data_IF_510813661839
#
_entry.id   IF_510813661839
#
_cell.length_a   1.000
_cell.length_b   1.000
_cell.length_c   1.000
_cell.angle_alpha   90.00
_cell.angle_beta   90.00
_cell.angle_gamma   90.00
#
_symmetry.space_group_name_H-M   'P 1'
#
loop_
_entity.id
_entity.type
_entity.pdbx_description
1 polymer ?
#
# COMPACT_ATOMS: atom_id res chain seq x y z
N UNK A 1 -14.63 -15.57 -4.32
CA UNK A 1 -13.78 -13.64 -4.54
C UNK A 1 -14.62 -12.86 -3.57
N UNK A 2 -15.70 -12.63 -3.54
CA UNK A 2 -16.19 -11.26 -3.01
C UNK A 2 -15.83 -11.45 -1.38
N UNK A 3 -16.48 -12.83 -1.43
CA UNK A 3 -15.82 -13.13 0.22
C UNK A 3 -14.55 -12.86 1.35
N UNK A 4 -13.60 -13.24 -0.01
CA UNK A 4 -11.92 -12.68 -0.07
C UNK A 4 -11.63 -11.20 0.07
N UNK A 5 -12.21 -10.55 -0.58
CA UNK A 5 -12.21 -8.86 -0.70
C UNK A 5 -13.08 -8.53 0.43
N UNK A 6 -14.43 -9.43 0.71
CA UNK A 6 -14.96 -8.87 2.28
C UNK A 6 -13.97 -8.95 3.61
N UNK A 7 -12.88 -10.40 3.57
CA UNK A 7 -12.40 -10.45 4.74
C UNK A 7 -11.19 -9.39 4.87
N UNK A 8 -10.18 -9.22 3.29
CA UNK A 8 -9.29 -8.16 3.73
C UNK A 8 -9.76 -6.83 3.75
N UNK A 9 -10.57 -6.05 3.78
CA UNK A 9 -11.03 -4.88 4.24
C UNK A 9 -11.47 -5.12 5.93
N UNK A 10 -12.00 -6.33 6.17
CA UNK A 10 -12.29 -6.52 7.38
C UNK A 10 -10.90 -6.78 8.18
N UNK A 11 -9.69 -7.49 7.96
CA UNK A 11 -9.31 -7.79 8.80
C UNK A 11 -7.57 -7.56 8.37
N UNK A 12 -7.22 -6.46 7.33
CA UNK A 12 -5.96 -6.32 7.08
C UNK A 12 -6.15 -5.02 6.23
N UNK A 13 -7.08 -4.14 5.87
CA UNK A 13 -6.85 -2.71 5.39
C UNK A 13 -6.49 -2.05 6.21
N UNK A 14 -7.02 -1.96 7.62
CA UNK A 14 -6.62 -1.29 8.66
C UNK A 14 -5.31 -1.39 9.26
N UNK A 15 -3.91 -2.30 8.89
CA UNK A 15 -3.02 -2.49 9.34
C UNK A 15 -2.41 -2.11 8.05
N UNK A 16 -2.90 -2.33 6.75
CA UNK A 16 -2.27 -2.29 5.36
C UNK A 16 -3.16 -1.43 4.53
N UNK A 17 -3.74 0.05 5.40
CA UNK A 17 -4.01 1.13 4.09
C UNK A 17 -3.73 1.32 2.87
N UNK A 18 -3.63 0.42 2.07
CA UNK A 18 -3.22 0.67 0.71
C UNK A 18 -4.40 0.99 -0.17
N UNK A 19 -5.58 0.35 -0.40
CA UNK A 19 -7.11 0.46 -0.86
C UNK A 19 -7.46 1.76 -0.63
N UNK A 20 -8.00 2.39 -1.14
CA UNK A 20 -9.57 3.22 -0.63
C UNK A 20 -10.51 2.74 -0.63
N UNK A 21 -10.99 2.06 0.65
CA UNK A 21 -12.48 1.25 0.57
C UNK A 21 -13.65 1.90 -0.04
N UNK A 22 -13.83 2.95 0.28
CA UNK A 22 -15.06 3.93 0.08
C UNK A 22 -15.31 3.39 -1.54
N UNK A 23 -14.29 3.82 -2.41
CA UNK A 23 -14.17 3.75 -4.11
C UNK A 23 -13.44 2.59 -4.35
N UNK A 24 -13.34 1.95 -3.75
CA UNK A 24 -13.04 0.23 -4.46
C UNK A 24 -14.51 -0.29 -5.08
N UNK A 25 -14.50 -0.23 -6.78
CA UNK A 25 -15.62 -0.43 -7.30
C UNK A 25 -15.01 -2.07 -7.82
N UNK A 26 -15.16 -3.03 -7.72
CA UNK A 26 -14.75 -4.26 -8.81
C UNK A 26 -15.03 -4.11 -9.53
N UNK A 27 -16.32 -3.40 -10.86
CA UNK A 27 -16.71 -3.02 -12.14
C UNK A 27 -15.94 -2.31 -12.77
N UNK A 28 -15.07 -1.56 -12.08
CA UNK A 28 -13.76 -0.25 -12.71
C UNK A 28 -12.36 -0.71 -12.43
N UNK A 29 -12.27 -1.47 -11.65
CA UNK A 29 -11.00 -1.30 -10.62
C UNK A 29 -10.13 -2.30 -11.89
N UNK A 30 -9.07 -2.56 -11.95
CA UNK A 30 -8.51 -3.44 -13.10
C UNK A 30 -8.27 -4.97 -12.52
N UNK A 31 -8.86 -5.84 -13.40
CA UNK A 31 -8.99 -7.19 -12.61
C UNK A 31 -7.75 -8.02 -11.91
N UNK A 32 -6.36 -7.62 -11.96
CA UNK A 32 -5.45 -7.58 -10.97
C UNK A 32 -5.38 -7.36 -10.12
N UNK A 33 -6.00 -5.92 -9.66
CA UNK A 33 -5.91 -5.67 -8.31
C UNK A 33 -6.89 -6.29 -8.06
N UNK A 34 -8.14 -6.59 -8.01
CA UNK A 34 -9.31 -7.49 -7.52
C UNK A 34 -8.55 -9.03 -7.14
N UNK A 35 -7.46 -9.25 -7.84
CA UNK A 35 -7.23 -10.79 -7.69
C UNK A 35 -6.12 -10.54 -6.42
N UNK A 36 -5.75 -9.13 -6.80
CA UNK A 36 -4.04 -8.87 -5.16
C UNK A 36 -5.20 -8.86 -4.27
N UNK A 37 -6.23 -8.05 -3.66
CA UNK A 37 -6.88 -8.09 -2.74
C UNK A 37 -7.42 -9.07 -2.36
N UNK A 38 -8.26 -10.02 -3.23
CA UNK A 38 -8.52 -11.56 -2.93
C UNK A 38 -7.62 -12.53 -2.40
N UNK A 39 -6.45 -12.03 -2.94
CA UNK A 39 -5.48 -13.36 -2.77
C UNK A 39 -4.87 -13.19 -1.52
N UNK A 40 -5.05 -11.83 -0.64
CA UNK A 40 -4.23 -11.62 0.26
C UNK A 40 -5.61 -11.66 1.42
N UNK A 41 -7.01 -11.40 1.07
CA UNK A 41 -8.49 -11.65 1.74
C UNK A 41 -8.37 -13.23 2.05
N UNK A 42 -7.64 -14.20 1.05
CA UNK A 42 -7.98 -15.22 1.77
C UNK A 42 -7.32 -15.94 2.79
N UNK A 43 -5.86 -15.18 2.90
CA UNK A 43 -5.44 -15.47 4.61
C UNK A 43 -6.03 -15.45 5.62
N UNK A 44 -7.57 -14.65 5.36
CA UNK A 44 -8.25 -14.11 6.81
C UNK A 44 -9.36 -14.37 6.77
N UNK A 45 -9.99 -15.25 5.65
CA UNK A 45 -11.13 -15.70 5.58
C UNK A 45 -11.51 -16.96 6.10
N UNK A 46 -12.01 -17.51 6.47
CA UNK A 46 -13.12 -19.08 6.99
C UNK A 46 -13.24 -20.08 5.52
N UNK A 47 -13.51 -19.40 4.60
CA UNK A 47 -13.54 -20.21 3.62
C UNK A 47 -12.24 -20.24 2.59
N UNK A 48 -11.03 -19.57 3.23
CA UNK A 48 -10.10 -19.71 2.66
C UNK A 48 -9.02 -20.60 3.43
N UNK A 49 -7.76 -21.59 2.50
CA UNK A 49 -7.31 -23.16 3.08
C UNK A 49 -5.94 -22.65 2.63
N UNK A 50 -5.08 -23.44 2.94
CA UNK A 50 -3.79 -23.00 2.96
C UNK A 50 -3.98 -22.92 0.99
N UNK A 51 -4.29 -24.33 0.64
CA UNK A 51 -4.43 -24.83 -0.94
C UNK A 51 -4.76 -23.82 -1.79
N UNK A 52 -5.91 -23.16 -1.37
CA UNK A 52 -6.54 -21.72 -2.22
C UNK A 52 -5.54 -21.32 -1.50
N UNK A 53 -5.06 -20.40 -0.70
CA UNK A 53 -4.34 -19.10 -0.39
C UNK A 53 -3.00 -19.24 -1.86
N UNK A 54 -2.28 -20.60 -1.52
CA UNK A 54 -1.40 -20.98 -2.61
C UNK A 54 -1.40 -20.77 -3.99
N UNK A 55 -2.66 -21.27 -4.17
CA UNK A 55 -2.80 -21.18 -5.75
C UNK A 55 -3.03 -20.10 -5.77
N UNK A 56 -4.27 -18.86 -4.85
CA UNK A 56 -4.38 -17.53 -5.34
C UNK A 56 -2.78 -16.89 -5.37
N UNK A 57 -2.07 -16.69 -4.49
CA UNK A 57 -0.93 -16.35 -4.34
C UNK A 57 -0.08 -16.30 -5.76
N UNK A 58 0.36 -17.52 -5.98
CA UNK A 58 0.68 -18.34 -7.41
C UNK A 58 0.29 -17.67 -8.88
N UNK A 59 -1.55 -17.52 -8.41
CA UNK A 59 -1.85 -16.75 -10.42
C UNK A 59 -1.29 -15.68 -9.68
N UNK A 60 -1.65 -14.74 -8.44
CA UNK A 60 -1.48 -13.27 -8.38
C UNK A 60 -0.31 -12.97 -9.00
N UNK A 61 0.95 -13.98 -8.67
CA UNK A 61 2.43 -13.35 -9.14
C UNK A 61 2.61 -13.30 -10.13
N UNK A 62 1.82 -14.65 -10.89
CA UNK A 62 1.68 -14.95 -12.40
C UNK A 62 1.04 -13.58 -13.60
N UNK A 63 -0.07 -13.41 -13.24
CA UNK A 63 -0.91 -12.67 -13.45
C UNK A 63 -0.27 -10.91 -13.17
N UNK A 64 0.32 -10.27 -12.42
CA UNK A 64 1.39 -9.27 -12.09
C UNK A 64 2.56 -9.24 -13.16
N UNK A 65 3.43 -10.39 -13.37
CA UNK A 65 4.61 -10.10 -14.10
C UNK A 65 3.62 -9.98 -15.62
N UNK A 66 2.45 -11.02 -15.80
CA UNK A 66 1.96 -11.01 -17.31
C UNK A 66 1.47 -9.35 -17.66
N UNK A 67 1.00 -8.42 -16.56
CA UNK A 67 0.23 -7.46 -17.04
C UNK A 67 1.58 -6.52 -17.68
N UNK A 68 2.80 -6.48 -16.65
CA UNK A 68 3.75 -5.84 -16.99
C UNK A 68 4.62 -6.18 -18.34
N UNK A 69 4.42 -7.07 -18.92
CA UNK A 69 4.85 -8.11 -20.59
C UNK A 69 4.32 -7.39 -21.68
N UNK A 70 2.77 -6.86 -20.83
CA UNK A 70 1.75 -6.81 -21.81
C UNK A 70 1.19 -5.63 -22.48
N UNK A 71 1.84 -4.75 -20.94
CA UNK A 71 1.45 -2.86 -20.76
C UNK A 71 2.58 -2.68 -21.03
N UNK A 72 3.38 -2.78 -21.85
CA UNK A 72 4.80 -1.61 -21.48
C UNK A 72 4.62 -0.09 -21.84
N UNK A 73 3.27 0.62 -21.64
CA UNK A 73 2.83 2.12 -21.66
C UNK A 73 1.49 2.05 -20.86
N UNK A 74 1.48 1.86 -19.74
CA UNK A 74 0.02 1.81 -19.22
C UNK A 74 -0.50 2.65 -18.91
N UNK A 75 -2.13 2.78 -18.82
CA UNK A 75 -2.61 4.60 -18.13
C UNK A 75 -2.21 4.51 -16.84
N UNK A 76 -1.83 5.79 -15.94
CA UNK A 76 -1.92 6.25 -14.99
C UNK A 76 -2.34 5.25 -14.17
N UNK A 77 -4.10 5.01 -14.08
CA UNK A 77 -4.96 4.27 -13.03
C UNK A 77 -3.94 2.80 -13.19
N UNK A 78 -4.11 2.25 -14.24
CA UNK A 78 -3.43 0.59 -14.47
C UNK A 78 -1.68 0.45 -14.10
N UNK A 79 -0.96 1.48 -14.06
CA UNK A 79 -0.08 1.66 -13.72
C UNK A 79 0.19 1.58 -11.81
N UNK A 80 -0.74 2.54 -11.58
CA UNK A 80 -0.99 2.22 -10.17
C UNK A 80 -1.48 0.54 -9.51
N UNK A 81 -2.47 0.13 -10.73
CA UNK A 81 -2.82 -1.04 -10.09
C UNK A 81 -1.94 -2.01 -10.17
N UNK A 82 -1.11 -2.06 -11.17
CA UNK A 82 -0.10 -3.12 -11.20
C UNK A 82 1.04 -3.10 -10.57
N UNK A 83 1.17 -1.43 -10.03
CA UNK A 83 2.34 -1.41 -8.72
C UNK A 83 1.59 -1.98 -7.28
N UNK A 84 0.78 -1.40 -7.20
CA UNK A 84 -0.25 -2.19 -5.98
C UNK A 84 -0.42 -3.51 -5.93
N UNK A 85 -0.62 -4.12 -7.02
CA UNK A 85 -1.02 -5.50 -6.86
C UNK A 85 0.33 -6.56 -6.68
N UNK A 86 1.63 -5.68 -7.43
CA UNK A 86 2.97 -6.04 -7.07
C UNK A 86 3.17 -5.99 -5.87
N UNK A 87 2.97 -4.87 -5.05
CA UNK A 87 3.04 -5.09 -3.73
C UNK A 87 2.39 -5.92 -2.60
N UNK A 88 0.99 -6.05 -2.67
CA UNK A 88 -0.06 -7.64 -2.50
C UNK A 88 1.09 -8.39 -2.78
N UNK A 89 1.68 -8.89 -3.84
CA UNK A 89 2.12 -10.26 -4.08
C UNK A 89 3.54 -10.37 -3.38
N UNK A 90 4.41 -9.50 -3.23
CA UNK A 90 5.51 -8.99 -2.94
C UNK A 90 5.14 -9.53 -1.19
N UNK A 91 4.39 -8.80 -0.31
CA UNK A 91 3.57 -9.13 1.15
C UNK A 91 3.20 -10.83 1.21
N UNK A 92 2.34 -11.32 0.28
CA UNK A 92 1.61 -12.17 0.44
C UNK A 92 2.53 -13.47 -0.06
N UNK A 93 3.49 -13.23 -0.94
CA UNK A 93 4.80 -14.56 -1.08
C UNK A 93 5.86 -14.66 0.10
N UNK A 94 6.10 -13.08 0.55
CA UNK A 94 7.28 -13.32 1.60
C UNK A 94 6.93 -14.38 2.80
N UNK A 95 5.55 -13.69 3.53
CA UNK A 95 4.97 -13.86 4.63
C UNK A 95 4.23 -15.46 4.54
N UNK A 96 4.03 -16.02 3.34
CA UNK A 96 3.31 -17.06 2.95
C UNK A 96 3.45 -18.11 4.16
N UNK A 97 4.61 -18.40 4.56
CA UNK A 97 5.12 -19.59 4.84
C UNK A 97 5.61 -20.43 3.91
N UNK A 98 5.98 -20.13 2.95
CA UNK A 98 6.34 -21.13 2.04
C UNK A 98 7.95 -20.74 1.19
N UNK A 99 8.77 -21.60 1.58
CA UNK A 99 10.17 -21.15 1.22
C UNK A 99 10.27 -20.62 -0.25
N UNK A 100 9.47 -21.61 -0.87
CA UNK A 100 9.57 -21.13 -2.59
C UNK A 100 9.26 -20.19 -2.89
N UNK A 101 8.03 -19.72 -2.03
CA UNK A 101 8.06 -18.01 -2.35
C UNK A 101 8.58 -17.17 -1.95
N UNK A 102 9.10 -17.30 -0.71
CA UNK A 102 10.00 -16.32 0.57
C UNK A 102 11.30 -16.29 -0.99
N UNK A 103 11.87 -17.32 -1.35
CA UNK A 103 12.87 -17.28 -1.99
C UNK A 103 12.89 -16.65 -3.90
N UNK A 104 11.96 -16.69 -4.23
CA UNK A 104 11.18 -16.05 -5.25
C UNK A 104 10.64 -14.62 -4.88
N UNK A 105 9.91 -13.96 -4.03
CA UNK A 105 9.55 -12.28 -3.24
C UNK A 105 11.60 -12.13 -3.24
N UNK A 106 12.47 -12.85 -2.86
CA UNK A 106 14.05 -12.19 -2.53
C UNK A 106 14.25 -11.87 -3.36
N UNK A 107 14.32 -12.79 -4.88
CA UNK A 107 14.79 -12.57 -6.10
C UNK A 107 14.22 -11.45 -6.81
N UNK A 108 13.09 -10.79 -6.35
CA UNK A 108 12.50 -10.19 -7.23
C UNK A 108 12.05 -8.65 -6.27
N UNK A 109 12.61 -8.05 -5.19
CA UNK A 109 12.28 -7.64 -4.35
C UNK A 109 12.63 -6.06 -4.54
N UNK A 110 13.48 -6.03 -5.56
CA UNK A 110 13.48 -4.82 -6.53
C UNK A 110 12.34 -4.04 -7.25
N UNK A 111 11.44 -5.27 -7.43
CA UNK A 111 10.46 -4.92 -8.49
C UNK A 111 9.04 -3.96 -8.30
N UNK A 112 8.59 -3.78 -7.14
CA UNK A 112 7.75 -2.84 -6.86
C UNK A 112 8.76 -1.28 -6.64
N UNK A 113 10.12 -0.82 -6.02
CA UNK A 113 10.54 -0.04 -6.47
C UNK A 113 10.83 0.37 -7.71
N UNK A 114 11.24 -0.49 -8.68
CA UNK A 114 11.27 -0.59 -9.63
C UNK A 114 10.28 0.20 -10.51
N UNK A 115 8.84 -0.46 -10.41
CA UNK A 115 7.49 0.37 -10.93
C UNK A 115 7.47 2.02 -10.39
N UNK A 116 7.37 1.71 -8.83
CA UNK A 116 7.09 3.23 -8.70
C UNK A 116 8.04 4.38 -9.04
N UNK A 117 9.78 3.73 -9.29
CA UNK A 117 10.22 4.75 -9.82
C UNK A 117 10.37 4.91 -11.05
N UNK A 118 9.54 3.80 -12.12
CA UNK A 118 9.13 4.33 -13.80
C UNK A 118 8.15 5.63 -13.59
N UNK A 119 7.26 5.10 -12.79
CA UNK A 119 6.18 6.03 -12.28
C UNK A 119 6.29 7.35 -11.58
N UNK A 120 7.67 7.76 -11.69
CA UNK A 120 7.58 8.80 -10.72
C UNK A 120 6.85 8.30 -9.26
N UNK A 121 6.32 8.22 -8.58
CA UNK A 121 5.75 7.82 -7.41
C UNK A 121 6.63 8.38 -6.26
N UNK A 122 8.03 8.39 -5.93
CA UNK A 122 8.99 8.65 -5.46
C UNK A 122 8.68 10.32 -4.49
N UNK A 123 8.15 10.91 -5.39
CA UNK A 123 8.36 12.74 -5.77
C UNK A 123 6.70 13.41 -5.39
N UNK A 124 6.47 14.28 -4.65
CA UNK A 124 5.20 14.93 -4.65
C UNK A 124 4.84 15.82 -5.77
N UNK A 125 3.49 15.03 -6.29
CA UNK A 125 2.99 16.04 -7.55
C UNK A 125 2.05 16.88 -6.76
N UNK A 126 2.29 17.97 -7.07
CA UNK A 126 1.29 19.22 -6.80
C UNK A 126 0.56 19.61 -8.00
N UNK A 127 -0.66 19.35 -7.99
CA UNK A 127 -1.40 20.22 -9.29
C UNK A 127 -0.71 21.69 -9.18
N UNK A 128 -0.71 22.26 -10.79
CA UNK A 128 -0.26 23.51 -10.30
C UNK A 128 -1.66 24.00 -10.62
N UNK A 129 -3.06 23.74 -10.97
CA UNK A 129 -3.96 24.59 -10.60
C UNK A 129 -5.19 23.94 -10.31
N UNK A 130 -5.44 23.52 -9.05
CA UNK A 130 -7.19 23.01 -8.50
C UNK A 130 -8.01 24.31 -8.87
N UNK A 131 -8.65 24.14 -10.03
CA UNK A 131 -9.76 25.41 -10.47
C UNK A 131 -11.14 24.21 -10.86
N UNK A 132 -10.70 23.22 -10.08
CA UNK A 132 -11.96 22.67 -10.64
C UNK A 132 -12.58 21.86 -9.46
N UNK A 133 -13.89 21.61 -9.62
CA UNK A 133 -14.97 21.28 -8.51
C UNK A 133 -14.55 20.45 -7.35
N UNK A 134 -15.52 20.75 -6.55
CA UNK A 134 -15.20 19.56 -5.25
C UNK A 134 -14.82 18.12 -6.13
N UNK A 135 -15.91 17.46 -6.14
CA UNK A 135 -15.60 16.25 -6.91
C UNK A 135 -14.48 15.44 -7.96
N UNK A 136 -14.34 16.44 -8.90
CA UNK A 136 -12.80 16.13 -9.64
C UNK A 136 -11.28 15.96 -8.90
N UNK A 137 -11.66 17.11 -7.79
CA UNK A 137 -10.27 17.21 -6.77
C UNK A 137 -10.52 16.25 -5.70
N UNK A 138 -11.27 15.65 -5.31
CA UNK A 138 -11.36 14.39 -4.34
C UNK A 138 -10.84 13.03 -5.24
N UNK A 139 -11.46 13.08 -6.17
CA UNK A 139 -11.04 11.99 -7.28
C UNK A 139 -9.35 11.79 -7.63
N UNK A 140 -9.04 12.63 -7.36
CA UNK A 140 -7.58 13.37 -7.87
C UNK A 140 -6.82 13.19 -6.39
N UNK A 141 -6.93 13.86 -5.52
CA UNK A 141 -6.49 13.44 -3.95
C UNK A 141 -6.71 12.05 -3.78
N UNK A 142 -7.48 11.43 -4.07
CA UNK A 142 -7.46 10.11 -3.82
C UNK A 142 -6.32 9.32 -4.56
N UNK A 143 -6.28 9.24 -5.71
CA UNK A 143 -5.36 8.89 -6.53
C UNK A 143 -3.60 9.32 -6.37
N UNK A 144 -3.75 10.85 -5.75
CA UNK A 144 -2.12 11.28 -5.25
C UNK A 144 -1.62 10.39 -3.73
N UNK A 145 -2.93 9.98 -2.95
CA UNK A 145 -2.81 9.70 -1.22
C UNK A 145 -2.38 8.08 -1.83
N UNK A 146 -3.50 7.24 -2.75
CA UNK A 146 -3.03 5.99 -2.55
C UNK A 146 -1.56 5.73 -3.66
N UNK A 147 -1.13 6.38 -4.51
CA UNK A 147 0.35 6.29 -4.89
C UNK A 147 1.60 6.63 -3.46
N UNK A 148 1.26 8.23 -2.91
CA UNK A 148 1.79 8.02 -1.52
C UNK A 148 1.80 6.97 -0.58
N UNK A 149 0.36 6.59 -0.15
CA UNK A 149 0.16 5.22 0.66
C UNK A 149 1.66 4.13 -0.13
N UNK A 150 0.63 3.80 -1.45
CA UNK A 150 1.45 2.62 -2.21
C UNK A 150 3.04 2.91 -1.69
N UNK A 151 4.13 3.75 -1.66
CA UNK A 151 5.31 4.49 -1.77
C UNK A 151 5.66 3.80 -0.11
N UNK A 152 4.80 4.19 0.55
CA UNK A 152 5.42 3.87 1.93
C UNK A 152 5.30 3.02 2.53
N UNK A 153 3.88 1.85 2.21
CA UNK A 153 4.07 1.02 2.61
C UNK A 153 5.11 -0.03 1.77
N UNK A 154 5.70 -0.05 0.70
CA UNK A 154 6.57 -0.59 -0.22
C UNK A 154 7.78 -0.16 0.36
N UNK A 155 8.05 1.24 0.97
CA UNK A 155 9.05 1.62 1.93
C UNK A 155 9.21 0.68 3.24
N UNK A 156 8.25 0.57 4.28
CA UNK A 156 7.94 0.02 5.41
C UNK A 156 7.90 -1.44 5.50
N UNK A 157 7.58 -2.20 4.09
CA UNK A 157 8.08 -3.39 3.31
C UNK A 157 10.00 -3.46 3.71
N UNK A 158 10.34 -2.95 3.22
CA UNK A 158 11.89 -3.10 3.18
C UNK A 158 12.64 -3.01 3.74
N UNK A 159 12.04 -1.98 4.76
CA UNK A 159 12.71 -1.72 5.83
C UNK A 159 12.40 -3.00 6.95
N UNK A 160 11.25 -3.85 6.79
CA UNK A 160 11.26 -5.62 7.52
C UNK A 160 11.67 -6.21 6.92
N UNK A 161 12.10 -6.35 5.34
CA UNK A 161 13.08 -7.17 4.83
C UNK A 161 14.05 -7.60 5.50
N UNK A 162 14.99 -6.04 5.32
CA UNK A 162 16.16 -5.90 6.02
C UNK A 162 16.31 -6.50 7.36
N UNK A 163 15.55 -5.54 8.07
CA UNK A 163 15.53 -6.16 9.78
C UNK A 163 15.12 -7.89 10.03
N UNK A 164 14.37 -8.01 9.52
CA UNK A 164 13.89 -9.87 9.38
C UNK A 164 14.82 -11.39 8.73
N UNK A 165 15.02 -10.63 7.97
CA UNK A 165 15.93 -11.41 6.81
C UNK A 165 17.19 -11.24 6.36
N UNK A 166 17.78 -10.07 6.91
CA UNK A 166 19.14 -9.36 6.56
C UNK A 166 19.23 -9.29 5.46
N UNK A 167 18.26 -8.80 4.27
CA UNK A 167 18.99 -8.63 2.64
C UNK A 167 19.06 -7.08 2.81
N UNK A 168 19.29 -6.78 1.24
CA UNK A 168 19.44 -5.39 1.06
C UNK A 168 18.60 -4.57 1.16
N UNK A 169 18.65 -3.25 1.54
CA UNK A 169 17.65 -1.79 1.50
C UNK A 169 17.57 -1.88 -0.08
N UNK A 170 16.37 -1.60 -0.63
CA UNK A 170 16.03 -1.61 -2.41
C UNK A 170 15.65 -0.06 -2.00
N UNK A 171 14.74 0.60 -1.27
CA UNK A 171 14.28 1.82 -1.14
C UNK A 171 14.97 2.70 0.20
N UNK A 172 15.86 3.21 0.05
CA UNK A 172 16.94 4.37 0.77
C UNK A 172 15.65 5.69 0.86
N UNK A 173 15.60 6.36 2.69
CA UNK A 173 14.82 7.19 2.92
C UNK A 173 15.41 8.17 1.90
N UNK A 174 16.63 8.61 1.50
CA UNK A 174 16.27 9.83 0.73
C UNK A 174 15.82 9.54 -0.50
N UNK A 175 15.40 8.58 -1.25
CA UNK A 175 14.35 8.61 -2.14
C UNK A 175 12.62 9.09 -1.78
N UNK A 176 12.66 8.93 -0.77
CA UNK A 176 11.20 9.38 -0.39
C UNK A 176 11.02 10.98 -0.17
N UNK A 177 10.91 11.77 -1.47
CA UNK A 177 10.84 12.87 -1.59
C UNK A 177 9.21 13.64 -1.23
N UNK A 178 8.27 12.87 -0.39
CA UNK A 178 6.79 12.73 -0.24
C UNK A 178 6.39 13.24 1.01
N UNK A 179 5.46 13.42 1.44
CA UNK A 179 5.00 14.21 2.76
C UNK A 179 4.45 12.36 2.91
N UNK A 180 3.89 12.78 4.37
CA UNK A 180 3.58 11.83 5.46
C UNK A 180 2.18 11.29 4.96
N UNK A 181 1.30 9.99 4.45
CA UNK A 181 0.25 9.32 4.73
C UNK A 181 -0.80 10.84 5.00
N UNK A 182 -1.68 10.95 4.52
CA UNK A 182 -2.97 11.43 5.66
C UNK A 182 -3.31 10.55 6.96
N UNK A 183 -3.80 11.32 7.22
CA UNK A 183 -5.12 10.80 8.58
C UNK A 183 -5.77 9.74 7.98
N UNK A 184 -5.63 8.21 8.66
CA UNK A 184 -6.46 7.46 8.29
C UNK A 184 -8.26 7.83 8.43
N UNK A 185 -8.85 8.89 8.69
CA UNK A 185 -10.38 9.42 9.12
C UNK A 185 -10.37 10.56 7.90
N UNK A 186 -9.39 10.66 7.19
CA UNK A 186 -9.17 11.47 5.94
C UNK A 186 -9.40 10.16 4.73
N UNK A 187 -8.31 9.60 4.81
CA UNK A 187 -8.65 8.28 3.86
C UNK A 187 -9.70 7.83 4.23
N UNK A 188 -10.33 7.68 4.95
CA UNK A 188 -12.44 6.59 5.17
C UNK A 188 -13.36 7.59 4.52
N UNK A 189 -13.10 8.74 4.28
CA UNK A 189 -14.49 9.62 4.02
C UNK A 189 -14.94 9.03 2.62
N UNK A 190 -16.24 8.91 2.77
CA UNK A 190 -17.13 8.31 2.04
C UNK A 190 -17.66 9.08 0.71
N UNK A 191 -18.04 10.06 1.13
CA UNK A 191 -18.30 11.80 0.35
C UNK A 191 -17.34 12.40 0.29
N UNK A 192 -17.60 13.46 -1.40
CA UNK A 192 -17.14 14.66 -1.48
C UNK A 192 -17.11 15.85 -0.17
N UNK A 193 -18.09 15.67 0.16
CA UNK A 193 -18.29 16.54 1.35
C UNK A 193 -17.56 16.52 2.46
N UNK A 194 -17.53 15.36 2.76
CA UNK A 194 -16.82 14.61 4.47
C UNK A 194 -15.83 15.13 3.77
N UNK A 195 -14.86 14.63 2.85
CA UNK A 195 -13.30 14.81 3.04
C UNK A 195 -13.28 16.56 2.81
N UNK A 196 -13.99 17.37 2.19
CA UNK A 196 -13.21 18.62 2.07
C UNK A 196 -13.91 19.62 3.37
N UNK A 197 -14.19 18.93 3.95
CA UNK A 197 -14.65 19.28 5.41
C UNK A 197 -13.45 18.84 6.46
N UNK A 198 -13.22 17.69 6.47
CA UNK A 198 -11.77 16.75 6.70
C UNK A 198 -10.29 17.40 5.97
N UNK A 199 -10.21 17.55 4.65
CA UNK A 199 -8.78 18.10 4.08
C UNK A 199 -9.04 19.37 4.45
N UNK A 200 -9.88 20.79 4.49
CA UNK A 200 -9.99 22.05 5.14
C UNK A 200 -9.16 22.08 6.93
N UNK A 201 -9.92 20.82 7.54
CA UNK A 201 -9.42 20.71 9.19
C UNK A 201 -7.48 20.05 8.72
N UNK A 202 -7.18 19.35 8.66
CA UNK A 202 -5.92 18.67 7.75
C UNK A 202 -5.01 19.23 7.20
N UNK A 203 -5.56 20.07 6.13
CA UNK A 203 -4.78 20.90 5.17
C UNK A 203 -3.97 22.13 5.94
N UNK A 204 -4.73 22.80 6.68
CA UNK A 204 -4.09 24.11 7.74
C UNK A 204 -2.58 23.51 8.53
N UNK A 205 -2.62 22.01 8.42
CA UNK A 205 -1.24 21.69 9.73
C UNK A 205 -0.41 21.03 8.66
N UNK A 206 0.69 21.94 8.09
CA UNK A 206 1.78 21.29 7.26
C UNK A 206 1.73 20.57 7.09
N UNK A 207 1.44 19.51 6.07
CA UNK A 207 2.26 17.79 5.81
C UNK A 207 3.72 17.85 5.76
N UNK A 208 3.93 16.85 6.47
CA UNK A 208 5.77 16.63 6.81
C UNK A 208 6.24 15.57 5.89
N UNK A 209 7.67 15.44 5.44
CA UNK A 209 8.14 14.01 5.25
C UNK A 209 7.96 13.36 6.09
N UNK A 210 8.58 12.06 6.14
CA UNK A 210 9.17 10.92 6.73
C UNK A 210 10.37 11.37 7.39
N UNK A 211 11.49 11.98 6.50
CA UNK A 211 12.42 12.53 7.29
C UNK A 211 12.72 13.77 8.22
N UNK A 212 11.65 14.67 7.56
CA UNK A 212 11.37 15.76 8.76
C UNK A 212 10.40 15.11 9.78
N UNK A 213 9.78 14.64 10.21
CA UNK A 213 9.25 13.61 11.63
C UNK A 213 10.34 13.24 12.11
N UNK A 214 11.32 12.07 11.72
CA UNK A 214 12.48 11.19 12.19
C UNK A 214 13.34 12.00 13.21
N UNK A 215 13.39 13.12 12.12
CA UNK A 215 14.70 14.56 12.76
C UNK A 215 13.47 14.87 14.12
N UNK A 216 12.58 15.03 13.67
CA UNK A 216 12.19 16.22 15.16
C UNK A 216 11.85 14.54 15.80
N UNK A 217 11.49 13.93 15.72
CA UNK A 217 11.44 12.64 16.94
C UNK A 217 12.58 12.07 17.39
N UNK A 218 14.23 12.27 16.36
CA UNK A 218 15.32 12.19 17.45
C UNK A 218 15.80 13.50 17.92
N UNK A 219 15.46 14.56 17.54
CA UNK A 219 16.08 16.21 18.23
C UNK A 219 15.48 16.04 19.55
N UNK A 220 13.82 15.74 19.49
CA UNK A 220 12.94 16.19 20.76
C UNK A 220 12.68 14.95 21.37
N UNK A 221 12.69 13.81 20.81
CA UNK A 221 12.74 12.63 21.98
C UNK A 221 10.62 12.36 22.09
N UNK A 222 10.36 13.30 21.24
CA UNK A 222 8.61 13.32 21.13
C UNK A 222 7.96 12.97 19.74
N UNK A 223 6.81 12.36 20.01
CA UNK A 223 5.96 12.26 18.58
C UNK A 223 5.55 13.54 18.24
N UNK A 224 6.10 13.89 16.96
CA UNK A 224 5.23 15.77 16.59
C UNK A 224 3.82 15.17 16.71
N UNK A 225 3.45 16.65 17.27
CA UNK A 225 1.98 16.52 16.97
C UNK A 225 0.98 16.22 16.09
N UNK A 226 0.35 15.47 15.84
CA UNK A 226 -0.89 15.22 14.82
C UNK A 226 -0.01 14.54 13.91
N UNK A 227 1.13 14.30 13.64
CA UNK A 227 2.22 12.94 13.46
C UNK A 227 1.13 11.65 12.87
N UNK A 228 1.25 11.01 12.12
CA UNK A 228 0.64 9.99 11.58
C UNK A 228 1.90 8.68 12.24
N UNK A 229 3.40 9.26 12.23
CA UNK A 229 4.51 8.59 12.51
C UNK A 229 4.29 7.26 13.48
N UNK A 230 3.62 7.49 14.27
CA UNK A 230 2.94 6.29 15.74
C UNK A 230 2.40 5.32 14.84
N UNK A 231 1.20 5.56 13.74
CA UNK A 231 0.87 4.63 13.42
C UNK A 231 1.14 3.95 12.29
N UNK A 232 2.17 4.85 11.99
CA UNK A 232 3.47 3.61 10.89
C UNK A 232 4.04 3.12 11.50
N UNK A 233 4.61 3.17 12.35
CA UNK A 233 5.60 2.83 13.19
C UNK A 233 4.57 0.95 13.86
N UNK A 234 3.57 1.05 14.29
CA UNK A 234 2.40 0.35 14.39
C UNK A 234 2.24 -1.05 13.21
N UNK A 235 2.26 0.04 12.17
CA UNK A 235 2.14 -1.02 10.96
C UNK A 235 3.77 -1.84 10.39
N UNK A 236 4.53 -1.27 10.69
CA UNK A 236 5.94 -2.04 10.39
C UNK A 236 5.65 -3.32 11.61
N UNK A 237 5.17 -2.97 13.14
CA UNK A 237 5.30 -4.08 13.49
C UNK A 237 4.15 -5.30 13.67
N UNK A 238 3.10 -4.85 12.44
CA UNK A 238 2.15 -5.67 12.59
C UNK A 238 1.90 -6.48 11.28
N UNK A 239 2.45 -5.81 10.47
CA UNK A 239 2.05 -6.66 8.84
C UNK A 239 3.04 -7.60 8.31
N UNK A 240 4.33 -7.99 9.05
CA UNK A 240 4.64 -9.40 9.22
C UNK A 240 4.29 -10.24 10.11
N UNK A 241 3.49 -9.88 10.97
CA UNK A 241 3.02 -11.51 12.16
C UNK A 241 1.59 -11.24 11.30
N UNK A 242 0.49 -10.90 10.74
CA UNK A 242 -0.65 -10.64 10.25
C UNK A 242 -0.59 -11.90 9.25
N UNK A 243 0.14 -12.48 8.63
CA UNK A 243 0.29 -12.91 7.25
C UNK A 243 1.08 -14.71 7.30
N UNK A 244 1.47 -14.82 8.74
CA UNK A 244 1.93 -16.06 9.17
C UNK A 244 0.45 -16.45 9.72
N UNK A 245 -0.01 -17.98 9.28
CA UNK A 245 -1.17 -18.51 10.10
C UNK A 245 -0.74 -18.79 11.55
N UNK A 246 -1.37 -18.23 12.25
CA UNK A 246 -0.95 -19.02 13.76
C UNK A 246 -1.61 -20.09 13.75
N UNK A 247 -0.91 -21.35 13.96
CA UNK A 247 -0.78 -22.81 14.01
C UNK A 247 -1.83 -22.93 14.84
N UNK A 248 -2.99 -22.88 14.61
CA UNK A 248 -4.04 -23.33 15.86
C UNK A 248 -3.73 -24.77 15.95
N UNK A 249 -3.11 -25.07 17.21
CA UNK A 249 -2.81 -26.04 17.76
C UNK A 249 -3.92 -27.36 18.11
#
# INVERSE_FOLDING_TARGET
>A
MNAFIQSYFEHYSHVFPMIHQPTFDTANVHWVLILAVAAIGCGFSQLGNTCTTFILQEFLRRSVSLCIELEPNPTPDLELHIAQSALFSQVGLMFSGNMSFAEHAQRNMSLVPTLCKRANYFVEHHPNHVTSGGGESWKWWIQAESRKRLVHLAWVLDCQLVSFFDLAQTIPLDMLQLSMPSHDELWAATTTDQWSILYSEYVSKESRSLRHELDILYQQKETPPQSNISIFFGRLKASGHLLIPSNHS
#
